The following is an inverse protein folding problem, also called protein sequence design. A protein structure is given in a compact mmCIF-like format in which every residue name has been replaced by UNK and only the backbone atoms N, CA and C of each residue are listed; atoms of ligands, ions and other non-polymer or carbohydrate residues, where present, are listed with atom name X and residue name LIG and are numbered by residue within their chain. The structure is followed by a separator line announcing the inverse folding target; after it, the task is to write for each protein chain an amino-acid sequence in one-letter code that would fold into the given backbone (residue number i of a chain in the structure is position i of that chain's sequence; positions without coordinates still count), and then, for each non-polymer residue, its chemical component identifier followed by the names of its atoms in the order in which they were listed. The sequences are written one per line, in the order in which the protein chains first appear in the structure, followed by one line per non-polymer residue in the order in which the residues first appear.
data_IF_004683885258
#
_entry.id   IF_004683885258
#
_cell.length_a   1.000
_cell.length_b   1.000
_cell.length_c   1.000
_cell.angle_alpha   90.00
_cell.angle_beta   90.00
_cell.angle_gamma   90.00
#
_symmetry.space_group_name_H-M   'P 1'
#
loop_
_entity.id
_entity.type
_entity.pdbx_description
1 polymer ?
#
# COMPACT_ATOMS: atom_id res chain seq x y z
N UNK A 1 27.01 -11.96 -29.57
CA UNK A 1 26.57 -10.28 -29.82
C UNK A 1 26.31 -9.99 -28.09
N UNK A 2 27.26 -9.65 -26.73
CA UNK A 2 26.78 -9.70 -25.99
C UNK A 2 25.34 -8.87 -25.46
N UNK A 3 24.34 -9.29 -24.95
CA UNK A 3 22.99 -7.89 -25.00
C UNK A 3 24.24 -7.06 -23.15
N UNK A 4 23.68 -5.73 -24.47
CA UNK A 4 24.32 -4.64 -23.48
C UNK A 4 23.52 -4.75 -22.25
N UNK A 5 23.80 -4.32 -21.21
CA UNK A 5 23.45 -4.47 -19.82
C UNK A 5 23.16 -3.19 -19.26
N UNK A 6 21.93 -2.68 -19.28
CA UNK A 6 21.88 -1.09 -18.57
C UNK A 6 23.11 -0.92 -17.79
N UNK A 7 23.59 0.13 -17.89
CA UNK A 7 24.69 0.89 -16.65
C UNK A 7 23.87 1.26 -15.24
N UNK A 8 24.19 1.07 -14.49
CA UNK A 8 23.59 1.40 -12.96
C UNK A 8 22.65 3.01 -13.15
N UNK A 9 23.79 3.59 -14.06
CA UNK A 9 22.82 5.36 -14.39
C UNK A 9 22.03 5.07 -14.73
N UNK A 10 21.65 4.67 -16.24
CA UNK A 10 20.61 4.52 -16.53
C UNK A 10 19.33 4.27 -15.80
N UNK A 11 19.78 2.67 -15.31
CA UNK A 11 18.59 2.51 -14.62
C UNK A 11 18.14 3.47 -13.13
N UNK A 12 19.16 3.62 -12.16
CA UNK A 12 18.54 5.08 -11.50
C UNK A 12 18.03 6.41 -12.31
N UNK A 13 18.65 6.44 -13.32
CA UNK A 13 18.38 8.02 -14.11
C UNK A 13 16.88 8.15 -14.37
N UNK A 14 16.24 6.55 -14.61
CA UNK A 14 15.29 6.23 -15.66
C UNK A 14 14.27 6.18 -14.09
N UNK A 15 14.35 5.82 -13.02
CA UNK A 15 13.81 6.09 -11.61
C UNK A 15 13.16 6.99 -10.90
N UNK A 16 14.48 7.98 -11.18
CA UNK A 16 14.21 8.95 -10.87
C UNK A 16 13.45 9.97 -11.42
N UNK A 17 13.76 9.98 -12.86
CA UNK A 17 12.75 10.58 -14.21
C UNK A 17 11.26 9.95 -13.73
N UNK A 18 11.19 8.67 -13.41
CA UNK A 18 9.57 8.29 -13.29
C UNK A 18 9.06 8.97 -11.76
N UNK A 19 9.67 8.54 -11.26
CA UNK A 19 8.93 9.71 -9.93
C UNK A 19 9.33 11.10 -9.87
N UNK A 20 9.71 11.70 -10.54
CA UNK A 20 9.51 12.67 -10.73
C UNK A 20 8.48 13.24 -11.93
N UNK A 21 8.19 12.40 -12.75
CA UNK A 21 7.45 12.46 -14.01
C UNK A 21 5.78 11.91 -12.90
N UNK A 22 5.71 11.46 -12.12
CA UNK A 22 4.85 11.14 -11.43
C UNK A 22 4.21 12.26 -10.47
N UNK A 23 5.03 13.14 -10.06
CA UNK A 23 4.55 14.46 -9.27
C UNK A 23 4.72 15.07 -10.07
N UNK A 24 5.46 15.65 -11.03
CA UNK A 24 4.83 16.51 -12.07
C UNK A 24 3.26 16.16 -12.97
N UNK A 25 3.35 15.11 -13.00
CA UNK A 25 1.50 14.83 -13.32
C UNK A 25 0.48 15.82 -12.32
N UNK A 26 0.84 15.43 -10.74
CA UNK A 26 0.02 16.16 -9.88
C UNK A 26 0.17 17.50 -10.13
N UNK A 27 0.99 18.44 -10.75
CA UNK A 27 1.25 19.86 -10.83
C UNK A 27 0.88 20.43 -12.23
N UNK A 28 0.48 19.25 -12.45
CA UNK A 28 0.25 19.82 -14.22
C UNK A 28 -1.68 20.13 -14.69
N UNK A 29 -1.78 20.20 -13.63
CA UNK A 29 -3.58 20.43 -13.65
C UNK A 29 -3.64 21.32 -12.72
N UNK A 30 -4.55 22.63 -13.03
CA UNK A 30 -4.57 23.61 -11.95
C UNK A 30 -5.28 23.30 -10.80
N UNK A 31 -5.86 22.66 -10.61
CA UNK A 31 -6.76 22.27 -9.33
C UNK A 31 -6.48 20.61 -9.19
N UNK A 32 -6.56 20.11 -8.23
CA UNK A 32 -6.33 18.98 -7.68
C UNK A 32 -7.60 17.95 -8.20
N UNK A 33 -7.87 16.96 -9.20
CA UNK A 33 -9.00 16.76 -9.49
C UNK A 33 -9.58 15.19 -8.96
N UNK A 34 -9.31 15.36 -7.58
CA UNK A 34 -9.94 14.43 -6.26
C UNK A 34 -11.07 14.99 -5.59
N UNK A 35 -11.76 13.88 -5.15
CA UNK A 35 -13.04 14.48 -4.53
C UNK A 35 -12.94 15.04 -3.27
N UNK A 36 -12.54 14.27 -2.59
CA UNK A 36 -12.26 14.50 -1.14
C UNK A 36 -11.11 16.01 -0.89
N UNK A 37 -10.38 16.17 -2.00
CA UNK A 37 -9.45 16.84 -1.62
C UNK A 37 -9.47 18.39 -1.44
N UNK A 38 -10.94 19.11 -1.71
CA UNK A 38 -11.52 20.72 -0.69
C UNK A 38 -11.85 20.68 0.35
N UNK A 39 -12.13 19.11 1.50
CA UNK A 39 -12.38 18.94 2.61
C UNK A 39 -10.81 19.22 3.32
N UNK A 40 -9.72 17.73 2.72
CA UNK A 40 -8.62 17.57 3.25
C UNK A 40 -7.99 19.29 3.14
N UNK A 41 -8.46 20.23 2.97
CA UNK A 41 -7.58 21.76 2.24
C UNK A 41 -8.40 22.95 3.56
N UNK A 42 -9.41 22.39 3.41
CA UNK A 42 -10.24 22.96 4.59
C UNK A 42 -9.86 22.54 6.12
N UNK A 43 -9.53 21.31 6.26
CA UNK A 43 -9.12 20.80 7.82
C UNK A 43 -7.92 21.37 7.90
N UNK A 44 -6.78 21.42 7.05
CA UNK A 44 -5.52 21.96 7.12
C UNK A 44 -5.67 23.34 7.16
N UNK A 45 -6.05 24.41 6.25
CA UNK A 45 -6.52 25.45 7.11
C UNK A 45 -7.07 25.83 8.10
N UNK A 46 -8.17 25.44 9.00
CA UNK A 46 -8.98 25.81 9.77
C UNK A 46 -7.54 25.24 11.18
N UNK A 47 -7.21 23.67 10.58
CA UNK A 47 -6.09 23.68 11.97
C UNK A 47 -5.02 24.79 12.04
N UNK A 48 -4.33 25.51 10.66
CA UNK A 48 -3.50 26.21 10.65
C UNK A 48 -3.70 27.46 11.17
N UNK A 49 -5.48 27.86 10.90
CA UNK A 49 -5.82 29.18 11.24
C UNK A 49 -6.00 29.04 13.34
N UNK A 50 -6.75 28.40 13.59
CA UNK A 50 -6.74 27.62 15.46
C UNK A 50 -4.67 28.29 15.85
N UNK A 51 -4.30 27.37 15.20
CA UNK A 51 -2.94 27.20 15.36
C UNK A 51 -2.24 28.71 15.59
N UNK A 52 -2.48 29.46 14.77
CA UNK A 52 -2.08 30.73 14.95
C UNK A 52 -2.93 31.99 15.91
N UNK A 53 -3.93 31.17 16.32
CA UNK A 53 -4.74 31.95 17.20
C UNK A 53 -5.65 32.81 16.47
N UNK A 54 -5.86 32.58 15.27
CA UNK A 54 -7.01 33.05 14.26
C UNK A 54 -8.60 33.06 15.63
N UNK A 55 -9.13 34.50 15.80
CA UNK A 55 -10.48 34.58 17.14
C UNK A 55 -11.45 33.94 16.75
N UNK A 56 -11.94 34.10 15.02
CA UNK A 56 -12.61 33.69 14.02
C UNK A 56 -12.65 31.92 14.40
N UNK A 57 -11.84 31.67 13.68
CA UNK A 57 -11.30 29.86 13.31
C UNK A 57 -11.59 29.74 15.20
N UNK A 58 -10.89 30.22 16.16
CA UNK A 58 -10.97 29.64 17.55
C UNK A 58 -12.45 29.46 18.02
N UNK A 59 -13.37 30.60 17.78
CA UNK A 59 -14.95 30.26 18.20
C UNK A 59 -15.02 29.11 17.29
N UNK A 60 -14.96 28.68 16.25
CA UNK A 60 -15.51 27.75 15.88
C UNK A 60 -14.92 26.19 16.01
N UNK A 61 -14.00 25.69 16.12
CA UNK A 61 -12.90 25.20 15.82
C UNK A 61 -12.16 24.84 17.13
N UNK A 62 -11.87 23.70 17.28
CA UNK A 62 -11.14 23.25 18.59
C UNK A 62 -9.91 22.29 17.87
N UNK A 63 -8.98 22.55 17.94
CA UNK A 63 -7.19 21.86 17.46
C UNK A 63 -7.07 20.31 18.66
N UNK A 64 -7.54 19.23 18.14
CA UNK A 64 -7.68 18.20 18.97
C UNK A 64 -6.11 16.88 17.85
N UNK A 65 -5.00 17.76 17.98
CA UNK A 65 -4.02 16.61 17.37
C UNK A 65 -3.25 16.27 18.15
N UNK A 66 -3.88 14.69 18.65
CA UNK A 66 -3.16 13.65 19.11
C UNK A 66 -2.67 12.71 18.42
N UNK A 67 -2.05 11.94 19.02
CA UNK A 67 -1.40 10.49 18.03
C UNK A 67 -2.25 9.48 17.62
N UNK A 68 -3.20 10.03 16.52
CA UNK A 68 -4.56 9.49 16.65
C UNK A 68 -3.96 8.73 14.76
N UNK A 69 -5.12 8.05 13.95
CA UNK A 69 -4.81 7.28 13.33
C UNK A 69 -5.05 8.68 12.16
N UNK A 70 -5.05 8.61 11.00
CA UNK A 70 -4.59 10.08 10.11
C UNK A 70 -4.64 11.43 10.31
N UNK A 71 -3.88 11.56 11.34
CA UNK A 71 -3.15 12.78 12.01
C UNK A 71 -2.04 12.78 11.25
N UNK A 72 -1.47 12.01 11.15
CA UNK A 72 0.12 12.22 10.22
C UNK A 72 0.44 12.73 9.45
N UNK A 73 -1.07 12.78 7.98
CA UNK A 73 -1.22 13.63 7.34
C UNK A 73 -1.47 15.00 7.45
N UNK A 74 -2.39 15.60 8.72
CA UNK A 74 -2.40 16.67 8.81
C UNK A 74 -1.25 17.57 9.57
N UNK A 75 -1.05 16.81 10.19
CA UNK A 75 0.56 16.85 11.17
C UNK A 75 1.51 17.48 9.96
N UNK A 76 2.09 16.25 9.04
CA UNK A 76 2.48 17.43 7.81
C UNK A 76 2.07 18.20 6.78
N UNK A 77 0.95 18.27 6.61
CA UNK A 77 0.00 19.28 6.00
C UNK A 77 0.09 20.38 6.75
N UNK A 78 0.09 20.78 8.06
CA UNK A 78 0.31 21.78 8.53
C UNK A 78 1.75 22.07 8.56
N UNK A 79 2.88 21.48 8.85
CA UNK A 79 4.43 21.66 8.91
C UNK A 79 4.73 22.26 7.86
N UNK A 80 4.09 22.07 6.19
CA UNK A 80 4.06 22.75 5.02
C UNK A 80 3.65 23.86 4.75
N UNK A 81 2.14 24.22 5.60
CA UNK A 81 1.44 25.68 6.14
C UNK A 81 2.14 26.81 6.51
N UNK A 82 3.79 26.87 7.23
CA UNK A 82 4.63 27.49 7.43
C UNK A 82 5.32 28.04 6.70
N UNK A 83 5.15 27.39 5.19
CA UNK A 83 5.89 27.88 3.86
C UNK A 83 4.89 28.31 2.56
N UNK A 84 3.79 27.54 2.57
CA UNK A 84 2.61 27.62 1.39
C UNK A 84 1.33 27.89 1.66
N UNK A 85 0.60 28.31 1.16
CA UNK A 85 -0.95 27.66 1.90
C UNK A 85 -1.42 26.91 1.71
N UNK A 86 -2.75 26.62 2.68
CA UNK A 86 -3.15 24.79 3.09
C UNK A 86 -3.41 24.02 1.52
N UNK A 87 -3.73 24.54 0.19
CA UNK A 87 -4.01 24.14 -0.53
C UNK A 87 -2.68 24.00 -0.99
N UNK A 88 -1.67 24.33 -1.51
CA UNK A 88 -0.39 23.91 -1.81
C UNK A 88 0.33 22.89 -0.88
N UNK A 89 0.55 23.36 0.61
CA UNK A 89 0.68 22.04 1.34
C UNK A 89 0.17 20.71 1.10
N UNK A 90 -1.20 20.74 0.86
CA UNK A 90 -1.98 19.28 0.78
C UNK A 90 -1.35 18.70 -1.09
N UNK A 91 -1.00 19.37 -1.68
CA UNK A 91 -0.96 19.26 -3.10
C UNK A 91 0.58 18.63 -3.47
N UNK A 92 1.67 19.63 -2.16
CA UNK A 92 2.85 19.12 -2.07
C UNK A 92 3.16 17.97 -1.13
N UNK A 93 1.96 16.95 -0.58
CA UNK A 93 2.20 16.01 0.39
C UNK A 93 1.48 15.14 -1.31
N UNK A 94 0.38 15.67 -1.96
CA UNK A 94 0.27 14.48 -2.82
C UNK A 94 1.55 14.29 -3.79
N UNK A 95 1.98 15.33 -4.42
CA UNK A 95 2.89 15.04 -5.10
C UNK A 95 4.43 14.05 -4.90
N UNK A 96 4.63 14.81 -3.55
CA UNK A 96 5.16 13.16 -2.39
C UNK A 96 4.83 11.99 -2.69
N UNK A 97 3.54 11.86 -1.95
CA UNK A 97 2.92 10.32 -2.78
C UNK A 97 3.49 9.93 -4.00
N UNK A 98 3.23 10.46 -4.91
CA UNK A 98 3.28 10.05 -6.27
C UNK A 98 4.69 9.56 -6.53
N UNK A 99 5.23 10.83 -6.17
CA UNK A 99 7.25 10.16 -6.61
C UNK A 99 7.46 9.34 -5.91
N UNK A 100 7.64 9.26 -4.17
CA UNK A 100 7.64 8.60 -3.26
C UNK A 100 6.76 7.14 -2.95
N UNK A 101 5.72 6.62 -3.93
CA UNK A 101 5.14 5.33 -4.44
C UNK A 101 6.56 4.79 -5.16
N UNK A 102 6.58 5.67 -6.36
CA UNK A 102 7.38 4.66 -7.10
C UNK A 102 9.05 4.99 -6.41
N UNK A 103 9.57 5.28 -5.99
CA UNK A 103 10.62 5.04 -5.32
C UNK A 103 10.28 3.74 -4.04
N UNK A 104 9.54 3.92 -3.63
CA UNK A 104 9.10 2.75 -2.34
C UNK A 104 9.06 1.39 -3.53
N UNK A 105 7.94 1.66 -5.00
CA UNK A 105 8.19 0.54 -5.14
C UNK A 105 9.13 0.04 -5.48
N UNK A 106 10.26 0.65 -5.86
CA UNK A 106 11.52 0.25 -6.42
C UNK A 106 12.57 -0.39 -5.39
N UNK A 107 11.95 0.34 -4.03
CA UNK A 107 12.86 -0.12 -2.89
C UNK A 107 12.84 -1.59 -2.78
N UNK A 108 11.11 -1.70 -2.59
CA UNK A 108 10.21 -3.23 -2.56
C UNK A 108 10.71 -4.33 -3.59
N UNK A 109 10.71 -4.10 -4.54
CA UNK A 109 10.97 -4.44 -6.24
C UNK A 109 12.79 -5.08 -5.95
N UNK A 110 13.56 -4.39 -5.97
CA UNK A 110 14.82 -4.07 -5.69
C UNK A 110 15.24 -4.97 -4.34
N UNK A 111 14.39 -5.29 -3.24
CA UNK A 111 14.38 -6.10 -2.13
C UNK A 111 14.58 -6.99 -2.30
N UNK A 112 13.22 -7.86 -3.44
CA UNK A 112 12.88 -8.95 -3.98
C UNK A 112 14.33 -9.04 -4.67
N UNK A 113 14.23 -8.59 -6.10
CA UNK A 113 15.75 -8.97 -7.28
C UNK A 113 15.45 -7.47 -7.36
N UNK A 114 17.14 -7.29 -7.30
CA UNK A 114 18.08 -5.52 -7.83
C UNK A 114 17.29 -5.73 -9.19
N UNK A 115 17.12 -6.72 -10.30
CA UNK A 115 16.75 -6.54 -11.48
C UNK A 115 15.69 -5.94 -11.73
N UNK A 116 14.64 -6.17 -10.82
CA UNK A 116 13.33 -5.81 -10.82
C UNK A 116 13.19 -4.78 -10.96
N UNK A 117 13.76 -3.84 -10.08
CA UNK A 117 13.60 -2.20 -10.06
C UNK A 117 12.83 -1.66 -11.28
N UNK A 118 14.10 -2.02 -12.10
CA UNK A 118 13.29 -1.65 -13.65
C UNK A 118 11.55 -1.83 -13.69
N UNK A 119 11.03 -2.26 -13.26
CA UNK A 119 9.56 -2.56 -13.66
C UNK A 119 8.71 -1.18 -12.14
N UNK A 120 9.67 -0.93 -12.02
CA UNK A 120 9.18 0.42 -11.09
C UNK A 120 8.06 1.86 -11.36
N UNK A 121 8.54 2.19 -12.79
CA UNK A 121 7.74 2.60 -13.64
C UNK A 121 6.19 2.55 -13.90
N UNK A 122 5.95 0.92 -13.49
CA UNK A 122 4.59 1.01 -13.79
C UNK A 122 4.00 0.91 -12.65
N UNK A 123 4.53 1.68 -11.61
CA UNK A 123 3.90 1.95 -10.40
C UNK A 123 2.99 2.99 -10.84
N UNK A 124 3.41 4.07 -11.60
CA UNK A 124 2.69 5.03 -12.08
C UNK A 124 1.63 5.10 -12.28
N UNK A 125 0.85 3.61 -12.74
CA UNK A 125 -0.16 3.36 -12.80
C UNK A 125 -1.36 3.11 -11.66
N UNK A 126 -0.22 2.39 -10.83
CA UNK A 126 -0.82 2.11 -9.22
C UNK A 126 -1.25 3.96 -8.76
N UNK A 127 -0.48 4.86 -9.22
CA UNK A 127 -0.48 5.96 -8.41
C UNK A 127 -1.66 6.34 -8.86
N UNK A 128 -2.35 6.53 -10.09
CA UNK A 128 -3.89 7.40 -10.27
C UNK A 128 -4.92 6.39 -10.81
N UNK A 129 -4.94 5.66 -9.78
CA UNK A 129 -5.87 4.77 -9.15
C UNK A 129 -7.53 5.55 -8.68
N UNK A 130 -8.34 5.02 -8.57
CA UNK A 130 -9.78 5.33 -8.12
C UNK A 130 -9.51 5.92 -6.53
N UNK A 131 -8.36 5.43 -5.86
CA UNK A 131 -8.29 5.81 -4.67
C UNK A 131 -7.85 7.43 -4.47
N UNK A 132 -7.03 7.45 -5.95
CA UNK A 132 -6.57 8.82 -5.78
C UNK A 132 -7.65 9.73 -6.47
N UNK A 133 -8.07 9.33 -7.19
CA UNK A 133 -9.44 10.48 -7.72
C UNK A 133 -10.71 10.23 -6.69
N UNK A 134 -10.64 9.77 -5.65
CA UNK A 134 -11.48 10.09 -4.69
C UNK A 134 -10.86 11.02 -3.44
N UNK A 135 -9.70 11.17 -4.13
CA UNK A 135 -9.30 11.53 -2.61
C UNK A 135 -8.66 11.17 -1.20
N UNK A 136 -8.85 10.07 -1.29
CA UNK A 136 -8.34 9.04 -0.16
C UNK A 136 -6.41 9.58 0.34
N UNK A 137 -6.48 10.63 0.75
CA UNK A 137 -5.27 11.06 0.78
C UNK A 137 -4.39 10.81 1.73
N UNK A 138 -4.78 10.58 3.04
CA UNK A 138 -3.81 10.18 4.70
C UNK A 138 -3.51 8.30 4.15
N UNK A 139 -4.57 7.81 2.64
CA UNK A 139 -4.26 6.24 2.67
C UNK A 139 -3.40 5.94 1.96
N UNK A 140 -3.29 6.93 0.41
CA UNK A 140 -2.32 7.12 -0.38
C UNK A 140 -1.45 7.63 0.40
N UNK A 141 -1.11 8.57 0.94
CA UNK A 141 0.28 9.12 1.91
C UNK A 141 1.21 7.46 2.08
N UNK A 142 -0.03 6.94 3.21
CA UNK A 142 0.31 5.71 3.70
C UNK A 142 1.49 4.86 2.86
N UNK A 143 0.63 4.46 1.82
CA UNK A 143 1.27 3.42 0.79
C UNK A 143 2.46 3.64 0.15
N UNK A 144 2.99 4.47 0.36
CA UNK A 144 4.78 4.40 0.12
C UNK A 144 5.46 3.41 1.29
N UNK A 145 4.86 4.31 2.51
CA UNK A 145 5.74 3.55 3.77
C UNK A 145 4.81 1.42 3.84
N UNK A 146 3.99 1.35 3.59
CA UNK A 146 3.68 0.00 2.82
C UNK A 146 4.45 -0.23 2.51
N UNK A 147 4.99 0.21 1.06
CA UNK A 147 5.78 -0.56 0.27
C UNK A 147 7.49 -0.93 0.81
N UNK A 148 7.85 0.50 1.65
CA UNK A 148 8.98 0.33 2.19
C UNK A 148 8.98 -0.66 3.53
N UNK A 149 8.09 -0.42 4.16
CA UNK A 149 8.06 -1.59 4.76
C UNK A 149 7.77 -2.84 4.28
N UNK A 150 7.64 -3.80 3.36
CA UNK A 150 7.69 -4.81 2.77
C UNK A 150 9.03 -5.02 2.29
N UNK A 151 9.70 -3.51 1.76
CA UNK A 151 10.99 -4.24 1.41
C UNK A 151 11.90 -4.02 2.50
N UNK A 152 12.05 -3.52 3.67
CA UNK A 152 12.50 -3.53 4.58
C UNK A 152 12.48 -4.81 5.49
N UNK A 153 11.21 -5.08 5.23
CA UNK A 153 10.73 -6.50 5.91
C UNK A 153 12.03 -7.78 5.37
N UNK A 154 11.73 -7.90 3.82
CA UNK A 154 12.10 -8.79 3.03
C UNK A 154 13.71 -8.61 3.05
N UNK A 155 14.34 -7.09 3.40
CA UNK A 155 15.96 -7.42 3.88
C UNK A 155 16.33 -7.98 4.82
N UNK A 156 15.61 -7.56 6.14
CA UNK A 156 15.76 -7.78 7.61
C UNK A 156 15.76 -9.46 7.50
N UNK A 157 14.74 -10.33 7.31
CA UNK A 157 14.30 -11.83 7.53
C UNK A 157 15.98 -11.99 6.43
N UNK A 158 16.56 -11.78 5.59
CA UNK A 158 17.53 -12.32 4.84
C UNK A 158 18.73 -12.27 5.43
N UNK A 159 18.93 -11.49 6.29
CA UNK A 159 19.95 -11.37 7.39
C UNK A 159 21.15 -10.28 6.74
N UNK A 160 22.32 -10.36 7.38
CA UNK A 160 23.82 -9.20 6.62
C UNK A 160 23.47 -8.42 7.42
N UNK A 161 24.93 -7.78 7.00
CA UNK A 161 25.44 -6.49 8.05
C UNK A 161 24.19 -5.88 8.49
N UNK A 162 23.23 -5.40 7.74
CA UNK A 162 22.26 -4.34 7.86
C UNK A 162 21.07 -4.84 8.11
N UNK A 163 20.61 -5.99 8.50
CA UNK A 163 19.77 -6.43 8.98
C UNK A 163 19.05 -6.30 10.19
N UNK A 164 19.49 -5.68 10.97
CA UNK A 164 18.89 -4.91 12.26
C UNK A 164 18.43 -3.51 12.35
N UNK A 165 18.90 -2.87 10.65
CA UNK A 165 18.82 -1.21 10.59
C UNK A 165 17.50 -1.31 9.93
N UNK A 166 17.64 -2.56 8.77
CA UNK A 166 16.17 -3.36 8.05
C UNK A 166 15.02 -3.35 8.58
N UNK A 167 15.27 -3.94 9.97
CA UNK A 167 14.09 -4.22 11.03
C UNK A 167 13.66 -3.14 11.49
N UNK A 168 14.54 -2.20 12.40
CA UNK A 168 13.85 -0.57 13.07
C UNK A 168 13.25 0.44 11.56
N UNK A 169 13.40 -0.01 10.65
CA UNK A 169 13.43 0.87 9.34
C UNK A 169 11.97 0.07 8.78
N UNK A 170 11.39 -1.32 9.12
CA UNK A 170 10.70 -1.50 8.81
C UNK A 170 9.37 -1.27 10.21
N UNK A 171 10.05 -1.38 11.46
CA UNK A 171 8.73 -0.81 12.33
C UNK A 171 8.84 0.57 11.99
N UNK A 172 9.61 1.48 12.09
CA UNK A 172 9.67 2.66 11.76
C UNK A 172 8.53 3.34 10.57
N UNK A 173 8.74 3.20 9.26
CA UNK A 173 7.36 2.68 8.90
C UNK A 173 6.66 2.06 8.28
N UNK A 174 5.96 1.20 9.56
CA UNK A 174 4.64 0.48 9.70
C UNK A 174 4.29 1.47 10.49
N UNK A 175 5.07 2.05 11.69
CA UNK A 175 4.26 2.84 12.87
C UNK A 175 3.59 4.54 11.54
N UNK A 176 4.58 4.81 10.78
CA UNK A 176 4.26 5.54 9.99
C UNK A 176 3.10 5.80 9.21
N UNK A 177 3.25 4.14 9.19
CA UNK A 177 1.72 4.00 7.96
C UNK A 177 0.68 3.50 8.71
N UNK A 178 0.80 3.39 9.98
CA UNK A 178 -0.51 3.60 11.16
C UNK A 178 -1.21 5.09 11.47
N UNK A 179 -0.42 5.96 11.78
CA UNK A 179 -0.12 7.32 11.60
C UNK A 179 -0.79 7.95 10.62
N UNK A 180 -0.47 7.57 9.41
CA UNK A 180 -1.16 8.19 8.47
C UNK A 180 -2.48 7.59 8.24
N UNK A 181 -2.37 5.99 8.43
CA UNK A 181 -4.10 5.26 7.79
C UNK A 181 -4.16 3.85 8.49
N UNK A 182 -4.67 3.63 9.79
CA UNK A 182 -5.31 2.50 10.16
C UNK A 182 -4.96 0.90 8.75
N UNK A 183 -5.79 1.32 8.22
CA UNK A 183 -6.02 0.43 6.79
C UNK A 183 -5.06 -0.51 6.31
N UNK A 184 -4.46 0.50 5.83
CA UNK A 184 -3.21 0.80 5.15
C UNK A 184 -1.89 0.18 5.88
N UNK A 185 -1.83 0.59 6.79
CA UNK A 185 -0.82 -0.62 7.66
C UNK A 185 -1.07 -1.12 8.14
N UNK A 186 -2.72 -1.62 8.64
CA UNK A 186 -2.65 -3.60 8.77
C UNK A 186 -3.09 -3.94 7.68
N UNK A 187 -3.18 -3.69 6.28
CA UNK A 187 -2.61 -4.38 5.16
C UNK A 187 -1.29 -4.40 4.98
N UNK A 188 -0.27 -3.28 5.34
CA UNK A 188 1.48 -3.78 5.26
C UNK A 188 1.81 -4.70 5.82
N UNK A 189 0.97 -4.25 7.78
CA UNK A 189 1.83 -5.63 8.21
C UNK A 189 1.49 -6.99 7.82
N UNK A 190 0.12 -7.04 7.68
CA UNK A 190 -0.41 -8.79 7.41
C UNK A 190 0.68 -9.17 5.99
N UNK A 191 0.80 -8.04 5.36
CA UNK A 191 1.61 -8.42 4.06
C UNK A 191 3.13 -8.87 4.45
N UNK A 192 3.65 -7.68 5.27
CA UNK A 192 5.03 -7.92 5.84
C UNK A 192 5.08 -9.00 6.38
N UNK A 193 4.56 -9.91 6.89
CA UNK A 193 3.93 -10.98 7.59
C UNK A 193 4.18 -12.11 7.26
N UNK A 194 3.73 -12.27 6.11
CA UNK A 194 3.64 -12.98 4.74
C UNK A 194 5.15 -13.01 4.03
N UNK A 195 5.71 -11.94 3.47
CA UNK A 195 6.74 -11.65 3.26
C UNK A 195 7.53 -12.21 4.52
N UNK A 196 8.27 -12.06 5.46
CA UNK A 196 8.69 -12.40 6.96
C UNK A 196 8.73 -14.07 6.62
N UNK A 197 7.61 -14.68 6.83
CA UNK A 197 8.12 -16.10 7.05
C UNK A 197 8.19 -16.56 5.42
N UNK A 198 7.91 -16.15 3.97
CA UNK A 198 8.30 -16.70 3.22
C UNK A 198 9.39 -16.08 3.03
N UNK A 199 10.43 -15.45 3.46
CA UNK A 199 11.51 -15.02 3.01
C UNK A 199 12.53 -15.21 4.16
N UNK A 200 12.46 -15.83 5.19
CA UNK A 200 13.26 -16.12 6.33
C UNK A 200 14.73 -17.13 5.83
N UNK A 201 15.50 -16.67 6.07
CA UNK A 201 16.00 -18.25 5.82
C UNK A 201 16.48 -19.20 7.01
N UNK A 202 16.52 -18.55 8.20
CA UNK A 202 16.45 -19.86 9.44
C UNK A 202 15.25 -19.13 10.20
N UNK A 203 14.74 -20.23 11.05
CA UNK A 203 13.62 -19.94 12.30
C UNK A 203 13.80 -18.21 13.27
N UNK A 204 14.84 -18.08 13.31
CA UNK A 204 15.35 -16.69 13.91
C UNK A 204 14.98 -15.88 13.23
N UNK A 205 15.50 -15.75 11.83
CA UNK A 205 14.80 -14.70 10.90
C UNK A 205 13.23 -14.93 11.20
N UNK A 206 12.78 -15.33 10.74
CA UNK A 206 11.17 -16.21 11.20
C UNK A 206 10.49 -15.37 11.99
N UNK A 207 10.97 -15.52 13.38
CA UNK A 207 10.41 -15.12 14.69
C UNK A 207 10.82 -13.79 14.24
N UNK A 208 11.97 -13.48 14.34
CA UNK A 208 12.18 -12.01 14.49
C UNK A 208 11.11 -10.59 13.42
N UNK A 209 10.96 -11.01 12.11
CA UNK A 209 10.23 -10.90 11.49
C UNK A 209 8.70 -10.97 11.54
N UNK A 210 8.44 -12.18 12.23
CA UNK A 210 6.89 -11.98 13.01
C UNK A 210 6.66 -10.96 14.14
N UNK A 211 7.45 -11.47 14.82
CA UNK A 211 6.97 -10.74 16.32
C UNK A 211 7.45 -8.79 15.91
N UNK A 212 8.57 -8.93 15.21
CA UNK A 212 9.04 -7.57 15.20
C UNK A 212 7.76 -6.50 14.37
N UNK A 213 6.74 -6.89 13.75
CA UNK A 213 6.06 -7.06 12.54
C UNK A 213 5.00 -7.36 12.49
N UNK A 214 4.67 -8.37 12.61
CA UNK A 214 3.71 -9.60 11.95
C UNK A 214 2.58 -9.07 13.40
N UNK A 215 3.00 -9.57 14.61
CA UNK A 215 2.01 -9.74 16.32
C UNK A 215 1.47 -7.72 16.45
N UNK A 216 2.71 -6.90 16.45
CA UNK A 216 1.62 -5.79 16.40
C UNK A 216 0.43 -5.31 15.71
N UNK A 217 0.78 -6.02 14.23
CA UNK A 217 -0.10 -5.89 12.91
C UNK A 217 -1.55 -6.66 13.17
N UNK A 218 -1.53 -8.24 13.60
CA UNK A 218 -2.61 -8.85 14.01
C UNK A 218 -3.17 -8.55 14.93
N UNK A 219 -2.75 -7.87 16.29
CA UNK A 219 -3.05 -6.82 17.22
C UNK A 219 -4.05 -5.97 16.70
N UNK A 220 -3.68 -5.07 15.85
CA UNK A 220 -3.88 -3.42 15.61
C UNK A 220 -5.79 -4.07 14.57
N UNK A 221 -5.25 -4.92 13.34
CA UNK A 221 -5.78 -5.13 12.79
C UNK A 221 -7.44 -6.15 13.61
N UNK A 222 -7.11 -6.32 14.36
CA UNK A 222 -8.18 -7.41 15.47
C UNK A 222 -8.56 -6.20 16.51
N UNK A 223 -7.92 -5.85 16.82
CA UNK A 223 -8.46 -4.75 17.85
C UNK A 223 -9.37 -3.20 16.83
N UNK A 224 -9.25 -3.01 15.59
CA UNK A 224 -9.57 -1.92 14.34
C UNK A 224 -10.97 -2.98 14.28
N UNK A 225 -11.18 -4.46 13.46
CA UNK A 225 -11.88 -5.55 13.25
C UNK A 225 -13.00 -5.52 14.97
N UNK A 226 -12.42 -5.25 15.98
CA UNK A 226 -13.50 -5.40 17.40
C UNK A 226 -14.53 -4.06 17.53
N UNK A 227 -13.77 -3.06 17.14
CA UNK A 227 -14.58 -1.21 17.11
C UNK A 227 -15.17 -1.61 15.96
N UNK A 228 -15.62 -1.77 15.07
CA UNK A 228 -16.69 -2.37 14.11
C UNK A 228 -17.59 -3.29 14.24
N UNK A 229 -17.81 -3.81 15.31
CA UNK A 229 -18.85 -4.31 15.77
C UNK A 229 -20.07 -3.95 16.60
N UNK A 230 -19.89 -2.93 17.00
CA UNK A 230 -20.61 -2.13 18.00
C UNK A 230 -21.85 -0.86 16.99
N UNK A 231 -20.97 -0.66 16.09
CA UNK A 231 -22.00 0.19 14.73
C UNK A 231 -22.45 -0.75 13.90
N UNK A 232 -23.73 -0.02 14.54
CA UNK A 232 -25.05 -0.98 13.65
C UNK A 232 -24.82 -0.75 12.03
N UNK A 233 -24.69 -1.94 11.75
CA UNK A 233 -24.93 -2.27 10.14
C UNK A 233 -25.49 -1.36 9.09
N UNK A 234 -24.71 -0.12 8.50
CA UNK A 234 -25.41 0.57 7.66
C UNK A 234 -25.69 0.28 6.62
N UNK A 235 -26.84 -0.66 6.78
CA UNK A 235 -27.32 -1.40 5.49
C UNK A 235 -27.85 -0.55 4.35
N UNK A 236 -26.84 0.03 3.24
CA UNK A 236 -26.97 0.89 2.41
C UNK A 236 -28.57 0.62 1.35
N UNK A 237 -29.37 1.47 1.38
CA UNK A 237 -30.94 1.06 0.74
C UNK A 237 -30.62 0.26 -0.83
N UNK A 238 -31.50 -0.49 -0.64
CA UNK A 238 -31.45 -1.38 -2.13
C UNK A 238 -31.30 -0.48 -3.47
N UNK A 239 -32.28 1.05 -2.95
CA UNK A 239 -31.70 1.99 -4.29
C UNK A 239 -30.10 2.52 -4.61
N UNK A 240 -29.43 2.48 -3.13
CA UNK A 240 -28.10 2.82 -3.42
C UNK A 240 -27.20 1.94 -4.13
N UNK A 241 -28.06 0.92 -3.89
CA UNK A 241 -26.78 -0.74 -4.45
C UNK A 241 -27.02 -0.83 -5.95
N UNK A 242 -28.21 -0.33 -6.62
CA UNK A 242 -28.81 -0.54 -7.85
C UNK A 242 -28.39 0.88 -8.68
N UNK A 243 -28.76 2.11 -8.15
CA UNK A 243 -27.88 2.92 -8.68
C UNK A 243 -26.54 3.20 -8.39
N UNK A 244 -25.61 2.75 -7.64
CA UNK A 244 -24.50 2.69 -7.34
C UNK A 244 -23.89 1.58 -8.14
N UNK A 245 -24.14 0.65 -8.78
CA UNK A 245 -24.07 -0.55 -9.74
C UNK A 245 -24.23 -0.04 -10.89
N UNK A 246 -25.59 0.53 -10.81
CA UNK A 246 -25.83 1.55 -12.63
C UNK A 246 -24.68 2.49 -12.83
N UNK A 247 -24.07 3.19 -11.80
CA UNK A 247 -23.16 4.24 -12.18
C UNK A 247 -21.80 3.80 -12.21
N UNK A 248 -21.59 2.41 -11.38
CA UNK A 248 -19.92 1.91 -11.89
C UNK A 248 -20.71 0.56 -13.17
N UNK A 249 -21.39 1.53 -14.18
CA UNK A 249 -21.23 1.04 -15.88
C UNK A 249 -19.85 1.34 -16.13
N UNK A 250 -18.97 0.61 -16.05
CA UNK A 250 -17.69 0.12 -17.07
C UNK A 250 -17.63 -0.84 -16.93
N UNK A 251 -19.05 -1.73 -17.56
CA UNK A 251 -19.23 -2.73 -18.26
C UNK A 251 -18.94 -4.24 -17.79
N UNK A 252 -18.15 -4.65 -16.65
CA UNK A 252 -17.21 -5.52 -16.17
C UNK A 252 -18.15 -6.60 -15.33
N UNK A 253 -18.81 -5.97 -13.99
CA UNK A 253 -19.33 -6.29 -12.72
C UNK A 253 -19.92 -8.29 -12.57
N UNK A 254 -20.48 -8.54 -13.11
CA UNK A 254 -21.12 -9.86 -13.64
C UNK A 254 -20.23 -10.59 -14.16
N UNK A 255 -19.37 -10.54 -15.17
CA UNK A 255 -18.39 -10.91 -16.00
C UNK A 255 -16.74 -11.13 -15.02
N UNK A 256 -16.60 -10.11 -14.33
CA UNK A 256 -15.70 -9.98 -13.17
C UNK A 256 -16.29 -10.80 -11.91
N UNK A 257 -17.73 -10.40 -11.49
CA UNK A 257 -18.19 -11.64 -10.70
C UNK A 257 -17.84 -13.26 -10.77
N UNK A 258 -17.94 -13.56 -11.63
CA UNK A 258 -17.73 -14.61 -12.39
C UNK A 258 -16.29 -15.02 -12.56
N UNK A 259 -15.57 -14.00 -13.14
CA UNK A 259 -14.20 -14.55 -13.07
C UNK A 259 -13.56 -14.31 -11.59
N UNK A 260 -14.10 -13.64 -10.81
CA UNK A 260 -13.39 -13.48 -9.41
C UNK A 260 -14.18 -14.42 -8.63
N UNK A 261 -14.98 -15.24 -8.75
CA UNK A 261 -15.38 -16.08 -8.19
C UNK A 261 -14.70 -17.23 -8.50
N UNK A 262 -14.29 -17.50 -10.13
CA UNK A 262 -12.97 -18.34 -10.36
C UNK A 262 -11.55 -18.14 -10.01
N UNK A 263 -11.39 -17.26 -9.59
CA UNK A 263 -9.82 -16.76 -9.29
C UNK A 263 -9.80 -16.97 -7.98
N UNK A 264 -11.35 -16.56 -7.21
CA UNK A 264 -11.14 -17.12 -5.49
C UNK A 264 -11.24 -18.31 -5.80
N UNK A 265 -11.64 -19.15 -6.16
CA UNK A 265 -11.35 -21.28 -6.04
C UNK A 265 -10.28 -20.91 -6.83
N UNK A 266 -9.68 -20.60 -7.39
CA UNK A 266 -8.36 -20.99 -8.04
C UNK A 266 -7.29 -20.41 -7.11
N UNK A 267 -7.40 -19.33 -6.66
CA UNK A 267 -5.80 -18.61 -5.68
C UNK A 267 -6.28 -19.59 -4.35
N UNK A 268 -7.38 -20.40 -3.50
CA UNK A 268 -7.97 -21.53 -2.82
C UNK A 268 -6.93 -22.59 -3.14
N UNK A 269 -7.43 -23.13 -4.28
CA UNK A 269 -6.66 -24.06 -4.87
C UNK A 269 -5.23 -23.88 -5.01
N UNK A 270 -4.92 -22.58 -5.62
CA UNK A 270 -3.18 -22.38 -5.59
C UNK A 270 -2.67 -22.20 -4.46
N UNK A 271 -3.67 -21.81 -3.28
CA UNK A 271 -3.12 -21.85 -1.81
C UNK A 271 -2.52 -23.12 -1.40
N UNK A 272 -3.74 -23.75 -1.73
CA UNK A 272 -3.46 -25.40 -0.91
C UNK A 272 -2.68 -26.31 -2.09
N UNK A 273 -2.42 -26.27 -3.22
CA UNK A 273 -1.53 -26.70 -4.45
C UNK A 273 0.13 -26.26 -4.31
N UNK A 274 0.24 -25.07 -3.14
CA UNK A 274 1.32 -24.43 -2.82
C UNK A 274 1.88 -24.96 -1.48
N UNK A 275 0.83 -25.40 -0.33
CA UNK A 275 1.24 -25.52 0.76
C UNK A 275 1.89 -27.13 0.75
N UNK A 276 0.90 -27.63 -0.32
CA UNK A 276 0.85 -29.13 -0.04
C UNK A 276 1.76 -29.55 -0.78
N UNK A 277 2.42 -28.88 -1.87
CA UNK A 277 3.53 -28.79 -2.92
C UNK A 277 4.74 -28.36 -1.81
N UNK A 278 4.95 -27.25 -0.75
CA UNK A 278 6.04 -27.10 0.13
C UNK A 278 6.39 -27.70 1.29
N UNK A 279 5.06 -28.77 1.83
CA UNK A 279 4.96 -29.52 2.34
C UNK A 279 5.72 -30.97 1.40
N UNK A 280 5.23 -31.60 0.21
CA UNK A 280 6.17 -32.66 -0.34
C UNK A 280 7.47 -32.50 -0.29
N UNK A 281 8.15 -31.04 -1.09
CA UNK A 281 9.58 -31.03 -1.04
C UNK A 281 10.52 -30.48 0.30
N UNK A 282 9.64 -30.39 1.29
CA UNK A 282 10.49 -30.38 2.41
C UNK A 282 11.63 -31.60 3.10
N UNK A 283 11.14 -32.92 2.30
CA UNK A 283 12.20 -33.71 2.40
C UNK A 283 12.96 -34.30 1.55
N UNK A 284 13.27 -33.20 0.00
CA UNK A 284 14.57 -33.22 -0.95
C UNK A 284 15.22 -32.13 -0.68
N UNK A 285 16.24 -32.26 0.36
CA UNK A 285 16.87 -31.46 1.14
C UNK A 285 17.88 -30.52 -0.17
N UNK A 286 17.92 -30.20 -1.16
CA UNK A 286 18.33 -29.37 -2.46
C UNK A 286 17.32 -28.96 -3.51
N UNK A 287 17.20 -27.74 -3.19
CA UNK A 287 17.50 -26.50 -3.95
C UNK A 287 16.83 -25.42 -3.26
N UNK A 288 17.01 -24.34 -2.75
CA UNK A 288 16.54 -23.29 -2.15
C UNK A 288 16.48 -22.49 -2.75
N UNK A 289 16.68 -22.30 -4.50
CA UNK A 289 15.96 -21.72 -5.41
C UNK A 289 15.04 -21.50 -6.08
N UNK A 290 14.15 -22.13 -5.57
CA UNK A 290 12.61 -21.89 -5.75
C UNK A 290 11.83 -21.00 -5.02
N UNK A 291 12.51 -20.85 -3.76
CA UNK A 291 11.92 -19.68 -2.44
C UNK A 291 11.05 -18.51 -3.17
N UNK A 292 11.41 -17.84 -4.33
CA UNK A 292 11.01 -16.74 -4.78
C UNK A 292 9.29 -16.50 -4.84
N UNK A 293 9.17 -18.01 -5.61
CA UNK A 293 7.25 -17.98 -6.70
C UNK A 293 6.33 -18.33 -5.41
N UNK A 294 6.84 -19.06 -4.26
CA UNK A 294 5.63 -19.41 -3.32
C UNK A 294 5.24 -18.20 -2.18
N UNK A 295 6.10 -16.94 -2.36
CA UNK A 295 6.17 -16.19 -1.33
C UNK A 295 5.66 -14.97 -1.49
N UNK A 296 5.71 -14.73 -2.99
CA UNK A 296 4.83 -13.39 -3.89
C UNK A 296 3.71 -14.11 -4.31
N UNK A 297 3.39 -15.44 -4.55
CA UNK A 297 2.01 -15.83 -4.53
C UNK A 297 1.44 -16.09 -3.32
N UNK A 298 1.68 -16.04 -2.17
CA UNK A 298 0.82 -16.36 -1.09
C UNK A 298 0.64 -14.73 -0.52
N UNK A 299 1.97 -13.96 -0.52
CA UNK A 299 1.39 -12.55 -0.72
C UNK A 299 -0.04 -12.00 -1.47
N UNK A 300 0.07 -12.30 -2.76
CA UNK A 300 -0.80 -11.95 -3.96
C UNK A 300 -1.93 -12.73 -3.45
N UNK A 301 -1.81 -13.93 -2.97
CA UNK A 301 -3.18 -14.82 -2.44
C UNK A 301 -4.17 -14.00 -1.56
N UNK A 302 -3.25 -13.53 -0.49
CA UNK A 302 -3.72 -12.66 0.76
C UNK A 302 -4.26 -11.84 0.09
N UNK A 303 -3.72 -10.73 -0.32
CA UNK A 303 -4.41 -9.32 -1.03
C UNK A 303 -5.43 -9.48 -2.04
N UNK A 304 -5.59 -10.93 -2.41
CA UNK A 304 -6.50 -11.16 -3.75
C UNK A 304 -7.86 -11.89 -3.02
N UNK A 305 -7.29 -12.68 -2.01
CA UNK A 305 -8.35 -13.13 -1.03
C UNK A 305 -9.28 -11.85 -0.18
N UNK A 306 -8.21 -10.88 0.39
CA UNK A 306 -9.32 -9.88 1.09
C UNK A 306 -9.95 -9.34 0.12
N UNK A 307 -9.29 -8.70 -0.70
CA UNK A 307 -10.09 -7.64 -2.31
C UNK A 307 -11.38 -8.38 -2.56
N UNK A 308 -11.25 -9.92 -3.25
CA UNK A 308 -12.68 -10.57 -3.23
C UNK A 308 -13.40 -11.22 -2.12
N UNK A 309 -12.69 -11.57 -1.01
CA UNK A 309 -13.74 -11.94 0.19
C UNK A 309 -14.42 -10.64 0.80
N UNK A 310 -14.01 -9.59 0.45
CA UNK A 310 -14.80 -8.49 0.73
C UNK A 310 -15.75 -7.64 0.19
N UNK A 311 -16.75 -8.48 0.14
CA UNK A 311 -17.72 -8.48 -1.17
C UNK A 311 -18.00 -6.93 -1.16
N UNK A 312 -18.16 -6.64 -2.58
CA UNK A 312 -18.59 -5.11 -3.16
C UNK A 312 -20.12 -5.00 -2.71
N UNK A 313 -21.05 -5.61 -2.23
CA UNK A 313 -22.53 -5.66 -1.56
C UNK A 313 -22.51 -5.35 -0.18
N UNK A 314 -21.48 -4.80 0.39
CA UNK A 314 -21.91 -4.59 2.33
C UNK A 314 -21.36 -3.32 2.75
N UNK A 315 -21.88 -2.46 2.94
CA UNK A 315 -21.07 -1.45 3.99
C UNK A 315 -19.88 -0.45 2.99
N UNK A 316 -19.31 -0.46 3.72
CA UNK A 316 -17.58 -0.44 4.19
C UNK A 316 -16.48 -1.03 3.60
N UNK A 317 -16.93 -2.23 2.60
CA UNK A 317 -15.96 -3.46 2.26
C UNK A 317 -16.22 -2.96 0.59
N UNK A 318 -16.79 -2.23 -0.21
CA UNK A 318 -16.33 -1.39 -1.45
C UNK A 318 -15.79 -0.80 -1.23
N UNK A 319 -15.34 0.36 -0.12
CA UNK A 319 -14.14 1.13 -0.18
C UNK A 319 -12.90 0.30 0.14
N UNK A 320 -12.80 -1.16 0.65
CA UNK A 320 -11.77 -1.74 0.83
C UNK A 320 -11.24 -2.13 -0.89
N UNK A 321 -11.83 -2.54 -1.55
CA UNK A 321 -11.48 -2.77 -2.60
C UNK A 321 -11.23 -1.91 -3.17
N UNK A 322 -11.71 -1.21 -3.32
CA UNK A 322 -10.99 0.44 -4.05
C UNK A 322 -9.37 0.42 -3.84
N UNK A 323 -9.37 0.73 -2.42
CA UNK A 323 -7.79 0.66 -2.03
C UNK A 323 -6.95 -0.05 -1.60
N UNK A 324 -7.60 -1.40 -2.15
CA UNK A 324 -6.42 -2.67 -2.03
C UNK A 324 -6.05 -2.49 -3.61
N UNK A 325 -6.75 -2.11 -4.88
CA UNK A 325 -6.00 -2.20 -5.99
C UNK A 325 -4.27 -2.15 -6.09
N UNK A 326 -4.14 -0.84 -5.55
CA UNK A 326 -2.37 0.12 -6.19
C UNK A 326 -1.62 -1.32 -5.65
N UNK A 327 -1.82 -1.86 -4.34
CA UNK A 327 -1.31 -3.13 -3.47
C UNK A 327 -1.31 -3.95 -4.52
N UNK A 328 -2.71 -4.51 -5.07
CA UNK A 328 -2.83 -5.87 -6.07
C UNK A 328 -1.60 -5.81 -7.10
N UNK A 329 -1.64 -4.66 -7.56
CA UNK A 329 -1.21 -4.18 -8.92
C UNK A 329 0.51 -4.49 -8.47
N UNK A 330 0.60 -3.97 -7.64
CA UNK A 330 2.20 -4.00 -7.33
C UNK A 330 3.09 -5.19 -6.67
N UNK A 331 1.95 -6.36 -6.19
CA UNK A 331 2.53 -7.39 -5.73
C UNK A 331 1.97 -8.31 -7.77
N UNK A 332 1.33 -8.39 -8.39
CA UNK A 332 1.29 -8.92 -9.68
C UNK A 332 2.20 -8.09 -10.60
N UNK A 333 2.63 -7.19 -10.18
CA UNK A 333 4.07 -6.99 -10.88
C UNK A 333 5.44 -7.71 -10.07
N UNK A 334 5.60 -7.19 -8.86
CA UNK A 334 6.61 -8.13 -8.48
C UNK A 334 6.77 -9.98 -8.75
N UNK A 335 5.18 -10.13 -9.21
CA UNK A 335 5.90 -11.48 -9.91
C UNK A 335 5.84 -12.06 -11.35
N UNK A 336 6.17 -10.78 -11.90
CA UNK A 336 7.01 -10.67 -13.02
C UNK A 336 8.37 -11.01 -12.82
N UNK A 337 8.37 -12.68 -13.79
CA UNK A 337 10.30 -12.83 -14.24
C UNK A 337 10.93 -11.94 -13.77
N UNK A 338 12.24 -11.82 -13.34
CA UNK A 338 13.31 -11.19 -12.99
C UNK A 338 13.74 -10.90 -15.27
N UNK A 339 14.39 -12.41 -15.37
CA UNK A 339 14.51 -12.31 -16.56
C UNK A 339 13.38 -11.46 -18.02
N UNK A 340 12.11 -11.17 -18.02
CA UNK A 340 11.86 -10.30 -18.86
C UNK A 340 12.50 -8.56 -18.68
N UNK A 341 12.94 -8.33 -17.59
CA UNK A 341 13.32 -7.23 -17.50
C UNK A 341 14.52 -6.80 -17.91
N UNK A 342 15.11 -7.88 -18.88
CA UNK A 342 16.13 -7.70 -19.40
C UNK A 342 16.01 -7.75 -21.21
N UNK A 343 15.06 -7.58 -21.45
CA UNK A 343 14.17 -7.50 -23.21
C UNK A 343 13.72 -6.20 -23.21
#
# INVERSE_FOLDING_TARGET
MSPLRPSWTSATSALATSALAAAILVWATPVLPQQDTPNHVAITAALHAVGAGDPSASEHFESVLTFAPYHGFYVAALALTSFVDASSAVRVLVGAYAGGFVLAFAFFLGALDPRKRLLAPLGIVAVFSDSYFLGFLPFLAALPLVLLLWGATVRAVRGGPRATTMLAFAVFAGLSALWFHPMAAGVGLAGALALALAFATDRAGAVRGAFAVGVPGVALVAALLGQVRDEPTLRLSRAFDVEYLARSTFFAADLLGGVMRLLGALSVLGVRAVVAHGMARSREGRRFAVRWRGSALLLLAVLLALYFVLTFGRGAGVWLNLRLAPLVLCALVALVPADVADG
#
